data_IF_464856881350
#
_entry.id   IF_464856881350
#
_cell.length_a   1.000
_cell.length_b   1.000
_cell.length_c   1.000
_cell.angle_alpha   90.00
_cell.angle_beta   90.00
_cell.angle_gamma   90.00
#
_symmetry.space_group_name_H-M   'P 1'
#
loop_
_entity.id
_entity.type
_entity.pdbx_description
1 polymer ?
#
# COMPACT_ATOMS: atom_id res chain seq x y z
N UNK A 1 -54.29 10.58 -9.54
CA UNK A 1 -52.96 10.29 -8.90
C UNK A 1 -51.60 10.01 -9.32
N UNK A 2 -50.68 10.26 -8.92
CA UNK A 2 -49.05 10.55 -9.72
C UNK A 2 -48.85 11.11 -10.75
N UNK A 3 -48.70 12.51 -10.44
CA UNK A 3 -48.02 13.98 -11.55
C UNK A 3 -46.51 12.99 -11.12
N UNK A 4 -45.72 12.37 -12.16
CA UNK A 4 -44.00 12.20 -11.52
C UNK A 4 -43.30 13.73 -11.80
N UNK A 5 -43.53 14.36 -10.58
CA UNK A 5 -42.36 15.67 -10.80
C UNK A 5 -40.93 15.48 -11.33
N UNK A 6 -40.41 15.37 -12.40
CA UNK A 6 -39.65 15.05 -13.68
C UNK A 6 -38.98 16.74 -13.33
N UNK A 7 -37.66 16.78 -12.52
CA UNK A 7 -36.91 17.92 -12.85
C UNK A 7 -37.63 19.35 -12.17
N UNK A 8 -37.34 19.74 -10.98
CA UNK A 8 -37.24 21.34 -10.19
C UNK A 8 -36.22 21.75 -10.69
N UNK A 9 -36.35 22.59 -11.20
CA UNK A 9 -35.36 23.56 -11.61
C UNK A 9 -34.55 23.86 -10.43
N UNK A 10 -33.39 23.40 -10.69
CA UNK A 10 -32.75 23.75 -9.33
C UNK A 10 -32.43 25.01 -9.24
N UNK A 11 -33.04 25.85 -8.36
CA UNK A 11 -32.64 27.10 -8.30
C UNK A 11 -30.88 27.62 -7.85
N UNK A 12 -30.41 28.38 -8.10
CA UNK A 12 -29.53 29.02 -7.63
C UNK A 12 -28.98 28.80 -6.41
N UNK A 13 -29.71 28.53 -5.16
CA UNK A 13 -29.78 28.70 -3.84
C UNK A 13 -29.11 26.91 -3.44
N UNK A 14 -28.87 26.20 -4.05
CA UNK A 14 -28.60 24.40 -3.70
C UNK A 14 -27.38 24.33 -3.11
N UNK A 15 -26.72 25.15 -3.32
CA UNK A 15 -24.65 25.58 -2.76
C UNK A 15 -25.04 25.74 -1.88
N UNK A 16 -25.40 25.03 -0.67
CA UNK A 16 -25.49 24.78 0.77
C UNK A 16 -23.87 24.65 1.07
N UNK A 17 -22.90 26.01 1.76
CA UNK A 17 -21.75 26.26 1.82
C UNK A 17 -21.62 25.09 3.35
N UNK A 18 -20.76 24.26 3.26
CA UNK A 18 -20.35 23.40 4.72
C UNK A 18 -19.18 23.99 5.32
N UNK A 19 -19.69 24.37 6.47
CA UNK A 19 -18.59 24.55 7.63
C UNK A 19 -17.63 24.13 7.86
N UNK A 20 -15.97 23.67 7.60
CA UNK A 20 -15.38 22.48 8.36
C UNK A 20 -14.72 23.54 9.78
N UNK A 21 -15.02 22.96 10.74
CA UNK A 21 -14.10 23.34 12.17
C UNK A 21 -12.84 22.68 12.40
N UNK A 22 -11.67 23.22 12.59
CA UNK A 22 -10.63 22.49 12.43
C UNK A 22 -9.69 23.01 13.62
N UNK A 23 -8.68 22.86 14.37
CA UNK A 23 -7.93 23.47 14.97
C UNK A 23 -6.58 23.59 14.17
N UNK A 24 -5.98 24.90 15.25
CA UNK A 24 -5.29 25.72 14.19
C UNK A 24 -4.13 24.87 13.23
N UNK A 25 -3.09 24.05 14.29
CA UNK A 25 -2.43 23.00 13.52
C UNK A 25 -2.82 22.54 12.73
N UNK A 26 -3.81 21.86 12.83
CA UNK A 26 -4.26 21.14 11.11
C UNK A 26 -4.69 21.90 10.16
N UNK A 27 -5.32 23.49 10.29
CA UNK A 27 -5.34 24.46 9.71
C UNK A 27 -4.32 24.62 8.46
N UNK A 28 -2.99 24.73 9.45
CA UNK A 28 -2.15 25.01 9.07
C UNK A 28 -0.82 24.42 8.57
N UNK A 29 -1.22 22.92 8.58
CA UNK A 29 -0.69 21.66 7.82
C UNK A 29 -1.49 21.71 6.31
N UNK A 30 -2.44 22.18 6.07
CA UNK A 30 -3.34 21.83 4.97
C UNK A 30 -3.16 23.17 4.19
N UNK A 31 -2.81 24.24 4.96
CA UNK A 31 -2.52 25.75 4.12
C UNK A 31 -0.72 25.20 3.36
N UNK A 32 0.60 24.87 3.75
CA UNK A 32 1.18 24.72 3.59
C UNK A 32 1.36 23.37 2.81
N UNK A 33 0.42 22.44 2.96
CA UNK A 33 0.20 21.55 2.02
C UNK A 33 -0.34 22.07 0.41
N UNK A 34 -1.55 22.63 0.71
CA UNK A 34 -1.84 23.79 -0.58
C UNK A 34 -0.71 24.38 -1.50
N UNK A 35 -0.05 24.99 -0.41
CA UNK A 35 1.15 26.59 -1.14
C UNK A 35 1.94 25.39 -1.73
N UNK A 36 2.35 24.13 -1.19
CA UNK A 36 3.98 23.66 -1.59
C UNK A 36 3.20 23.16 -3.02
N UNK A 37 2.26 22.34 -3.32
CA UNK A 37 1.39 21.81 -4.42
C UNK A 37 0.42 22.59 -5.34
N UNK A 38 0.48 23.98 -5.29
CA UNK A 38 -0.36 25.10 -5.80
C UNK A 38 -1.83 24.68 -6.47
N UNK A 39 -1.96 23.97 -5.24
CA UNK A 39 -3.85 23.66 -4.82
C UNK A 39 -4.76 24.83 -4.42
N UNK A 40 -5.84 25.14 -4.39
CA UNK A 40 -6.76 25.38 -3.91
C UNK A 40 -6.82 25.01 -2.31
N UNK A 41 -7.28 25.66 -1.23
CA UNK A 41 -7.13 24.82 0.23
C UNK A 41 -8.46 23.96 0.31
N UNK A 42 -9.57 24.15 -0.76
CA UNK A 42 -10.44 22.97 -0.96
C UNK A 42 -10.21 21.84 -1.34
N UNK A 43 -9.19 21.78 -2.64
CA UNK A 43 -8.61 21.26 -3.30
C UNK A 43 -7.56 19.93 -2.57
N UNK A 44 -7.05 20.92 -2.11
CA UNK A 44 -5.91 20.44 -0.93
C UNK A 44 -6.65 19.27 0.13
N UNK A 45 -8.04 19.92 0.96
CA UNK A 45 -8.68 18.82 1.47
C UNK A 45 -9.19 18.21 0.96
N UNK A 46 -9.80 18.06 0.07
CA UNK A 46 -10.48 16.84 -0.67
C UNK A 46 -9.37 15.95 -1.24
N UNK A 47 -7.87 15.70 -1.47
CA UNK A 47 -6.98 15.47 -1.81
C UNK A 47 -5.97 14.30 -0.58
N UNK A 48 -6.15 15.32 0.57
CA UNK A 48 -5.80 14.82 1.64
C UNK A 48 -6.76 13.58 2.14
N UNK A 49 -7.87 14.11 2.30
CA UNK A 49 -9.36 13.41 2.63
C UNK A 49 -8.91 11.74 2.08
N UNK A 50 -9.05 11.90 0.42
CA UNK A 50 -8.70 10.60 -0.68
C UNK A 50 -7.41 9.95 0.16
N UNK A 51 -6.68 10.30 0.00
CA UNK A 51 -5.18 10.01 0.78
C UNK A 51 -5.38 9.02 1.73
N UNK A 52 -5.85 10.06 2.69
CA UNK A 52 -6.61 9.35 4.22
C UNK A 52 -7.10 8.28 4.29
N UNK A 53 -8.46 8.30 3.15
CA UNK A 53 -9.00 7.00 3.30
C UNK A 53 -8.36 5.96 2.84
N UNK A 54 -7.56 6.19 1.22
CA UNK A 54 -6.72 5.28 0.55
C UNK A 54 -5.71 4.75 1.51
N UNK A 55 -5.09 5.19 3.00
CA UNK A 55 -4.09 4.94 3.09
C UNK A 55 -4.69 3.87 4.39
N UNK A 56 -6.19 4.08 5.04
CA UNK A 56 -6.48 2.87 5.14
C UNK A 56 -6.65 1.37 4.90
N UNK A 57 -6.97 1.68 3.84
CA UNK A 57 -7.70 0.41 2.86
C UNK A 57 -6.16 -0.27 2.07
N UNK A 58 -5.37 0.67 1.94
CA UNK A 58 -4.16 0.21 0.75
C UNK A 58 -3.38 0.30 1.59
N UNK A 59 -3.00 1.02 3.12
CA UNK A 59 -1.16 1.42 3.71
C UNK A 59 -1.04 2.46 3.11
N UNK A 60 -0.22 3.38 3.60
CA UNK A 60 1.07 4.58 3.33
C UNK A 60 1.24 4.17 1.84
N UNK A 61 1.94 2.80 1.29
CA UNK A 61 2.51 2.76 -0.03
C UNK A 61 1.18 2.05 -0.79
N UNK A 62 0.25 1.25 -0.53
CA UNK A 62 -0.46 0.04 -0.51
C UNK A 62 -0.15 -1.29 -0.98
N UNK A 63 0.69 -1.31 0.06
CA UNK A 63 1.30 -2.71 -0.13
C UNK A 63 1.66 -3.56 1.62
N UNK A 64 1.42 -4.10 1.73
CA UNK A 64 1.85 -5.58 2.85
C UNK A 64 3.07 -5.74 2.97
N UNK A 65 3.53 -5.70 3.62
CA UNK A 65 5.43 -6.32 3.91
C UNK A 65 5.37 -7.85 4.61
N UNK A 66 5.98 -9.04 3.87
CA UNK A 66 6.44 -9.85 4.65
C UNK A 66 7.40 -10.84 4.70
N UNK A 67 8.04 -11.08 5.83
CA UNK A 67 9.32 -11.92 5.45
C UNK A 67 9.17 -13.49 5.12
N UNK A 68 10.00 -14.05 4.69
CA UNK A 68 9.66 -15.60 4.53
C UNK A 68 11.34 -15.96 5.09
N UNK A 69 11.60 -17.18 5.65
CA UNK A 69 12.62 -17.93 5.84
C UNK A 69 12.79 -19.33 5.18
N UNK A 70 13.19 -19.31 4.65
CA UNK A 70 13.52 -20.67 3.19
C UNK A 70 15.31 -21.21 4.17
N UNK A 71 14.64 -22.90 4.57
CA UNK A 71 15.45 -23.62 5.28
C UNK A 71 16.69 -24.28 3.89
N UNK A 72 17.86 -24.00 3.93
CA UNK A 72 18.51 -24.49 3.03
C UNK A 72 19.30 -26.16 3.58
N UNK A 73 18.76 -26.42 4.77
CA UNK A 73 19.68 -27.45 5.44
C UNK A 73 18.60 -28.92 5.74
N UNK A 74 17.63 -28.41 5.89
CA UNK A 74 16.61 -29.45 6.54
C UNK A 74 15.96 -30.66 5.17
N UNK A 75 16.00 -29.89 4.05
CA UNK A 75 15.36 -30.11 2.94
C UNK A 75 16.47 -31.34 2.36
N UNK A 76 17.47 -31.06 2.19
CA UNK A 76 18.14 -32.05 1.27
C UNK A 76 19.90 -32.34 2.06
N UNK A 77 20.04 -33.00 3.10
CA UNK A 77 20.91 -33.33 4.24
C UNK A 77 22.62 -33.79 3.50
N UNK A 78 22.27 -34.00 2.30
CA UNK A 78 23.28 -35.04 1.26
C UNK A 78 24.25 -34.35 0.53
N UNK A 79 23.44 -32.99 0.42
CA UNK A 79 24.10 -32.15 -0.81
C UNK A 79 25.40 -30.74 -0.30
N UNK A 80 26.04 -30.87 -1.28
CA UNK A 80 26.78 -29.26 -0.97
C UNK A 80 26.12 -28.29 -0.62
N UNK A 81 27.06 -27.03 -0.13
CA UNK A 81 25.81 -25.93 0.79
C UNK A 81 25.61 -25.53 -0.51
N UNK A 82 26.12 -25.31 -1.33
CA UNK A 82 26.63 -23.94 -2.33
C UNK A 82 25.06 -24.60 -3.03
N UNK A 83 24.93 -26.16 -3.44
CA UNK A 83 24.36 -26.41 -4.34
C UNK A 83 22.48 -26.41 -3.36
N UNK A 84 22.88 -26.46 -2.22
CA UNK A 84 21.30 -26.09 -1.87
C UNK A 84 20.94 -24.52 -1.70
N UNK A 85 21.92 -23.94 -1.40
CA UNK A 85 21.27 -22.38 -1.48
C UNK A 85 21.02 -22.05 -2.92
N UNK A 86 21.71 -22.62 -3.95
CA UNK A 86 21.71 -22.16 -5.48
C UNK A 86 19.82 -22.66 -5.14
N UNK A 87 19.39 -23.60 -5.05
CA UNK A 87 18.34 -24.25 -5.33
C UNK A 87 16.92 -22.94 -4.75
N UNK A 88 17.29 -23.01 -3.21
CA UNK A 88 16.42 -21.61 -2.17
C UNK A 88 16.29 -20.33 -3.29
N UNK A 89 17.27 -19.96 -3.99
CA UNK A 89 17.66 -18.82 -4.87
C UNK A 89 16.70 -19.19 -6.05
N UNK A 90 16.45 -20.04 -6.65
CA UNK A 90 15.49 -20.43 -7.93
C UNK A 90 14.90 -20.47 -7.34
N UNK A 91 14.17 -21.26 -6.38
CA UNK A 91 12.80 -20.90 -5.75
C UNK A 91 12.11 -19.62 -5.55
N UNK A 92 13.08 -18.79 -5.02
CA UNK A 92 12.96 -17.36 -4.37
C UNK A 92 12.44 -16.76 -6.22
N UNK A 93 13.43 -16.86 -7.01
CA UNK A 93 13.65 -16.16 -8.19
C UNK A 93 12.07 -16.57 -9.30
N UNK A 94 11.94 -17.85 -9.04
CA UNK A 94 10.54 -18.26 -9.56
C UNK A 94 9.32 -18.09 -9.20
N UNK A 95 9.02 -17.26 -7.29
CA UNK A 95 8.54 -16.84 -7.49
C UNK A 95 8.00 -15.36 -7.39
N UNK A 96 9.24 -14.65 -7.59
CA UNK A 96 8.88 -13.70 -8.17
C UNK A 96 8.74 -13.11 -9.74
N UNK A 97 8.87 -14.38 -10.56
CA UNK A 97 8.85 -14.43 -12.22
C UNK A 97 7.06 -14.61 -12.61
N UNK A 98 6.79 -15.40 -11.38
CA UNK A 98 5.48 -15.87 -11.48
C UNK A 98 4.27 -15.06 -10.90
N UNK A 99 4.75 -14.19 -9.93
CA UNK A 99 4.07 -12.83 -9.63
C UNK A 99 4.69 -11.79 -9.13
N UNK A 100 4.91 -10.86 -10.56
CA UNK A 100 5.73 -9.79 -11.49
C UNK A 100 5.07 -8.99 -10.46
N UNK A 101 3.96 -8.65 -9.33
CA UNK A 101 2.95 -8.06 -8.90
C UNK A 101 3.79 -7.78 -7.29
N UNK A 102 4.61 -8.78 -6.92
CA UNK A 102 5.54 -8.80 -5.69
C UNK A 102 6.90 -7.92 -5.80
N UNK A 103 7.52 -7.84 -4.92
CA UNK A 103 8.42 -7.11 -4.93
C UNK A 103 9.40 -7.41 -3.95
N UNK A 104 10.80 -7.79 -4.30
CA UNK A 104 11.96 -8.07 -3.88
C UNK A 104 12.00 -7.18 -2.89
N UNK A 105 12.11 -7.03 -1.35
CA UNK A 105 12.71 -5.75 -0.56
C UNK A 105 14.15 -5.82 -0.04
N UNK A 106 14.63 -7.06 0.56
CA UNK A 106 16.15 -7.59 0.63
C UNK A 106 15.91 -8.99 0.63
N UNK A 107 16.74 -9.76 0.80
CA UNK A 107 17.67 -10.99 0.60
C UNK A 107 18.79 -11.22 1.78
N UNK A 108 18.95 -11.66 2.40
CA UNK A 108 19.82 -12.19 3.22
C UNK A 108 20.19 -13.47 3.56
N UNK A 109 21.47 -13.97 3.60
CA UNK A 109 21.84 -15.41 3.64
C UNK A 109 22.11 -15.48 5.66
N UNK A 110 21.68 -16.12 6.28
CA UNK A 110 21.93 -16.32 7.59
C UNK A 110 22.21 -17.97 8.02
N UNK A 111 22.79 -17.71 9.45
CA UNK A 111 23.34 -18.97 9.94
C UNK A 111 24.53 -19.68 8.91
N UNK A 112 25.35 -18.96 8.44
CA UNK A 112 26.80 -19.02 7.28
C UNK A 112 26.04 -19.76 5.81
N UNK A 113 24.98 -19.87 5.47
CA UNK A 113 23.94 -20.28 4.71
C UNK A 113 23.41 -21.56 4.53
N UNK A 114 23.25 -21.76 6.15
CA UNK A 114 21.70 -22.39 6.46
C UNK A 114 20.48 -21.89 6.33
N UNK A 115 20.26 -21.01 6.67
CA UNK A 115 18.63 -20.71 5.58
C UNK A 115 19.20 -19.04 4.72
N UNK A 116 18.09 -18.94 4.18
CA UNK A 116 18.12 -17.45 3.40
C UNK A 116 16.52 -16.98 3.80
N UNK A 117 16.74 -15.60 4.06
CA UNK A 117 15.68 -14.92 4.65
C UNK A 117 15.40 -13.85 3.46
N UNK A 118 13.90 -13.58 2.73
CA UNK A 118 13.77 -12.36 2.05
C UNK A 118 12.93 -11.51 2.52
N UNK A 119 12.47 -10.15 2.68
CA UNK A 119 11.41 -10.04 2.47
C UNK A 119 10.89 -8.81 1.31
N UNK A 120 10.07 -9.51 1.10
CA UNK A 120 8.83 -9.05 0.25
C UNK A 120 7.59 -7.73 0.22
N UNK A 121 7.57 -7.42 -0.29
CA UNK A 121 5.94 -6.95 -0.44
C UNK A 121 4.59 -7.58 -1.45
N UNK A 122 3.91 -7.47 -0.73
CA UNK A 122 2.61 -7.93 -1.89
C UNK A 122 1.70 -6.89 -1.66
N UNK A 123 0.65 -6.72 -3.16
CA UNK A 123 -0.40 -5.64 -3.45
C UNK A 123 -1.28 -6.29 -1.74
N UNK A 124 -2.00 -5.02 -1.27
CA UNK A 124 -2.69 -5.22 0.00
C UNK A 124 -4.16 -5.71 -0.49
N UNK A 125 -4.31 -5.67 -0.95
CA UNK A 125 -5.96 -6.76 -1.95
C UNK A 125 -5.30 -8.29 -1.72
N UNK A 126 -4.06 -8.71 -1.71
CA UNK A 126 -3.55 -9.92 -1.27
C UNK A 126 -2.94 -10.09 -0.11
N UNK A 127 -3.18 -9.05 0.82
CA UNK A 127 -2.84 -9.19 2.05
C UNK A 127 -3.68 -10.51 2.90
N UNK A 128 -2.69 -11.17 3.54
CA UNK A 128 -3.39 -12.21 4.86
C UNK A 128 -3.88 -11.64 5.88
N UNK A 129 -3.56 -10.25 6.13
CA UNK A 129 -4.06 -9.06 7.44
C UNK A 129 -5.11 -8.31 6.61
N UNK A 130 -6.28 -8.64 7.08
CA UNK A 130 -7.32 -7.41 7.27
C UNK A 130 -7.43 -5.83 7.38
#
# INVERSE_FOLDING_TARGET
MNDIKTGRAVSQDDWKRTQVRMPQEQYEAIMTYAETHNLSLNTAMLELMEIGLKSKEEGKSGRSIYFMDVNCVEEYPKQPQHERTSRAEQMISRLFYEHPEYQLINIETLNNGEKIRYWYSIPRSESFRD
#
